data_IF_645560799098
#
_entry.id   IF_645560799098
#
_cell.length_a   1.000
_cell.length_b   1.000
_cell.length_c   1.000
_cell.angle_alpha   90.00
_cell.angle_beta   90.00
_cell.angle_gamma   90.00
#
_symmetry.space_group_name_H-M   'P 1'
#
loop_
_entity.id
_entity.type
_entity.pdbx_description
1 polymer ?
#
# COMPACT_ATOMS: atom_id res chain seq x y z
N UNK A 1 19.80 -17.03 -8.18
CA UNK A 1 19.01 -17.12 -7.66
C UNK A 1 17.95 -16.73 -7.42
N UNK A 2 16.88 -17.88 -7.60
CA UNK A 2 15.49 -17.68 -8.27
C UNK A 2 15.02 -17.04 -7.04
N UNK A 3 13.63 -16.22 -6.77
CA UNK A 3 12.44 -15.82 -5.83
C UNK A 3 11.79 -16.83 -5.72
N UNK A 4 11.97 -17.13 -4.35
CA UNK A 4 11.14 -18.50 -3.77
C UNK A 4 10.12 -18.29 -4.05
N UNK A 5 8.49 -19.15 -3.96
CA UNK A 5 7.94 -19.42 -4.30
C UNK A 5 6.70 -18.38 -3.25
N UNK A 6 7.34 -18.17 -1.83
CA UNK A 6 6.68 -17.39 -1.11
C UNK A 6 6.43 -16.15 -1.43
N UNK A 7 7.76 -15.39 -2.16
CA UNK A 7 8.45 -14.10 -2.19
C UNK A 7 6.85 -13.94 -3.42
N UNK A 8 7.01 -14.60 -4.16
CA UNK A 8 6.02 -14.29 -5.77
C UNK A 8 4.41 -14.20 -5.25
N UNK A 9 4.05 -15.15 -4.08
CA UNK A 9 2.84 -14.90 -3.60
C UNK A 9 2.98 -13.69 -2.76
N UNK A 10 3.60 -13.21 -2.16
CA UNK A 10 3.81 -11.09 -1.45
C UNK A 10 3.83 -10.54 -2.46
N UNK A 11 4.30 -10.92 -3.67
CA UNK A 11 4.61 -10.08 -4.60
C UNK A 11 2.98 -9.90 -5.12
N UNK A 12 2.82 -11.14 -5.15
CA UNK A 12 0.95 -10.96 -6.04
C UNK A 12 0.36 -10.52 -5.04
N UNK A 13 -0.29 -10.36 -3.53
CA UNK A 13 -0.31 -10.03 -3.23
C UNK A 13 -0.58 -8.24 -2.54
N UNK A 14 0.93 -7.69 -2.83
CA UNK A 14 1.02 -6.49 -2.79
C UNK A 14 0.49 -5.56 -4.26
N UNK A 15 0.23 -6.48 -5.37
CA UNK A 15 -0.01 -5.81 -6.78
C UNK A 15 -1.53 -5.74 -6.59
N UNK A 16 -2.27 -6.59 -6.05
CA UNK A 16 -3.71 -7.05 -5.79
C UNK A 16 -4.18 -5.61 -4.76
N UNK A 17 -3.22 -5.53 -4.06
CA UNK A 17 -4.12 -4.25 -2.97
C UNK A 17 -3.64 -2.81 -4.07
N UNK A 18 -2.66 -2.78 -5.03
CA UNK A 18 -2.21 -1.60 -5.74
C UNK A 18 -3.18 -1.36 -7.24
N UNK A 19 -3.64 -2.80 -7.74
CA UNK A 19 -5.07 -2.58 -8.34
C UNK A 19 -5.69 -2.33 -7.84
N UNK A 20 -6.63 -2.70 -6.58
CA UNK A 20 -7.64 -2.28 -6.10
C UNK A 20 -8.13 -0.90 -5.66
N UNK A 21 -6.76 -0.49 -5.16
CA UNK A 21 -6.43 1.34 -5.03
C UNK A 21 -6.39 1.96 -6.30
N UNK A 22 -6.13 1.46 -7.73
CA UNK A 22 -6.32 2.28 -8.80
C UNK A 22 -7.81 2.02 -9.23
N UNK A 23 -8.61 1.00 -9.07
CA UNK A 23 -9.82 0.40 -9.38
C UNK A 23 -11.14 1.44 -8.09
N UNK A 24 -10.47 2.08 -7.21
CA UNK A 24 -11.20 2.21 -6.66
C UNK A 24 -12.53 1.47 -5.68
N UNK A 25 -12.30 -0.04 -5.90
CA UNK A 25 -12.98 -0.72 -5.68
C UNK A 25 -12.90 -1.46 -4.15
N UNK A 26 -14.19 -0.99 -3.29
CA UNK A 26 -14.20 -1.69 -2.22
C UNK A 26 -13.68 -3.13 -2.00
N UNK A 27 -15.04 -3.92 -2.57
CA UNK A 27 -14.61 -4.85 -2.72
C UNK A 27 -13.70 -5.77 -2.83
N UNK A 28 -12.57 -5.58 -4.14
CA UNK A 28 -11.52 -5.78 -4.42
C UNK A 28 -10.30 -5.30 -2.85
N UNK A 29 -10.83 -4.20 -2.80
CA UNK A 29 -9.77 -4.01 -1.73
C UNK A 29 -9.71 -4.79 -0.05
N UNK A 30 -11.18 -5.13 0.19
CA UNK A 30 -11.73 -6.09 1.41
C UNK A 30 -10.91 -7.11 1.57
N UNK A 31 -10.66 -7.87 0.06
CA UNK A 31 -10.34 -9.81 -0.26
C UNK A 31 -8.44 -9.25 0.26
N UNK A 32 -7.97 -7.80 -0.37
CA UNK A 32 -6.33 -8.46 0.05
C UNK A 32 -6.31 -8.32 1.64
N UNK A 33 -7.21 -7.65 2.55
CA UNK A 33 -6.99 -7.43 3.80
C UNK A 33 -7.35 -8.96 4.52
N UNK A 34 -6.64 -9.15 5.73
CA UNK A 34 -7.39 -9.79 6.87
C UNK A 34 -7.95 -8.68 7.44
N UNK A 35 -9.71 -9.35 7.71
CA UNK A 35 -10.11 -8.83 8.43
C UNK A 35 -10.10 -9.23 9.90
N UNK A 36 -9.54 -8.49 10.96
CA UNK A 36 -9.28 -8.75 12.29
C UNK A 36 -9.16 -7.27 12.97
N UNK A 37 -9.53 -7.63 14.01
CA UNK A 37 -9.45 -6.25 14.73
C UNK A 37 -7.52 -6.03 15.09
N UNK A 38 -6.91 -6.67 14.64
CA UNK A 38 -5.73 -6.37 15.08
C UNK A 38 -4.73 -5.67 13.76
N UNK A 39 -5.82 -5.80 12.95
CA UNK A 39 -5.41 -4.77 11.29
C UNK A 39 -5.19 -3.59 11.60
N UNK A 40 -3.98 -2.56 11.12
CA UNK A 40 -4.07 -1.22 11.27
C UNK A 40 -3.51 -0.84 9.61
N UNK A 41 -3.87 0.73 9.92
CA UNK A 41 -3.67 1.20 8.43
C UNK A 41 -3.50 3.25 9.01
N UNK A 42 -2.67 3.53 8.21
CA UNK A 42 -1.79 4.90 8.22
C UNK A 42 -1.71 5.44 6.94
N UNK A 43 -2.73 6.05 6.45
CA UNK A 43 -3.27 6.56 5.63
C UNK A 43 -2.34 8.02 5.32
N UNK A 44 -1.73 8.77 3.79
CA UNK A 44 -0.61 10.26 4.27
C UNK A 44 -1.44 10.80 5.02
N UNK A 45 -1.17 11.45 5.86
CA UNK A 45 -1.05 12.37 6.91
C UNK A 45 -2.35 12.13 7.98
N UNK A 46 -2.25 11.24 8.05
CA UNK A 46 -3.71 10.42 8.96
C UNK A 46 -3.40 9.95 10.09
N UNK A 47 -3.63 10.00 11.20
CA UNK A 47 -3.33 8.80 12.50
C UNK A 47 -3.89 7.61 12.09
N UNK A 48 -3.41 6.36 12.58
CA UNK A 48 -3.59 5.26 12.55
C UNK A 48 -5.05 5.45 12.79
N UNK A 49 -5.54 3.95 12.15
CA UNK A 49 -6.76 3.57 12.25
C UNK A 49 -6.47 1.90 12.81
N UNK A 50 -7.18 1.43 13.82
CA UNK A 50 -7.44 0.76 14.03
C UNK A 50 -8.44 -0.61 14.09
N UNK A 51 -8.08 -2.00 13.32
CA UNK A 51 -9.45 -2.65 13.30
C UNK A 51 -10.06 -2.56 12.04
N UNK A 52 -10.29 -3.96 10.99
CA UNK A 52 -11.28 -3.95 10.15
C UNK A 52 -11.71 -2.90 9.50
N UNK A 53 -12.87 -2.84 10.66
CA UNK A 53 -14.39 -1.72 10.31
C UNK A 53 -13.78 -0.43 10.33
N UNK A 54 -12.70 0.16 11.02
CA UNK A 54 -12.15 1.30 10.71
C UNK A 54 -11.47 1.60 9.30
N UNK A 55 -10.52 0.72 9.30
CA UNK A 55 -9.59 0.58 7.33
C UNK A 55 -10.81 0.32 6.79
N UNK A 56 -11.57 -0.30 6.32
CA UNK A 56 -12.61 -0.34 5.83
C UNK A 56 -13.42 1.23 5.53
N UNK A 57 -13.90 1.46 6.76
CA UNK A 57 -14.49 2.71 6.13
C UNK A 57 -13.82 3.85 5.51
N UNK A 58 -12.49 3.90 6.18
CA UNK A 58 -11.57 4.51 5.23
C UNK A 58 -11.16 4.36 3.72
N UNK A 59 -11.44 3.29 3.36
CA UNK A 59 -11.27 3.12 2.39
C UNK A 59 -12.27 3.04 1.38
N UNK A 60 -13.81 3.33 2.02
CA UNK A 60 -14.67 3.40 1.44
C UNK A 60 -15.16 4.89 1.12
N UNK A 61 -14.57 5.70 2.11
CA UNK A 61 -14.74 7.44 2.43
C UNK A 61 -13.26 7.65 1.28
N UNK A 62 -12.25 7.07 1.16
CA UNK A 62 -11.50 7.54 0.21
C UNK A 62 -11.92 7.40 -1.39
N UNK A 63 -12.38 5.97 -1.98
CA UNK A 63 -12.79 6.05 -2.75
C UNK A 63 -14.19 6.63 -3.23
N UNK A 64 -14.71 6.91 -2.19
CA UNK A 64 -16.03 7.83 -2.76
C UNK A 64 -16.16 8.91 -2.93
N UNK A 65 -14.93 9.96 -2.46
CA UNK A 65 -14.35 11.07 -2.14
C UNK A 65 -13.10 11.41 -3.35
N UNK A 66 -12.57 10.41 -4.33
CA UNK A 66 -11.50 10.68 -4.87
C UNK A 66 -12.00 10.39 -6.22
N UNK A 67 -10.72 11.10 -7.30
CA UNK A 67 -11.26 10.97 -8.51
C UNK A 67 -10.57 9.84 -9.51
N UNK A 68 -10.79 9.14 -10.35
CA UNK A 68 -9.92 8.52 -11.27
C UNK A 68 -8.16 8.87 -11.15
N UNK A 69 -7.88 7.38 -11.21
CA UNK A 69 -6.49 7.81 -11.14
C UNK A 69 -5.74 6.22 -11.59
N UNK A 70 -4.49 6.69 -11.91
CA UNK A 70 -3.43 5.51 -12.21
C UNK A 70 -2.53 5.64 -10.82
N UNK A 71 -2.15 3.99 -10.40
CA UNK A 71 -1.49 3.78 -9.82
C UNK A 71 -0.64 2.98 -10.15
N UNK A 72 0.62 2.93 -9.92
CA UNK A 72 1.70 2.31 -9.99
C UNK A 72 2.56 1.71 -8.66
N UNK A 73 3.48 1.03 -8.44
CA UNK A 73 4.16 1.00 -7.32
C UNK A 73 5.84 0.79 -8.29
N UNK A 74 6.70 1.13 -7.75
CA UNK A 74 8.34 1.32 -8.16
C UNK A 74 9.29 0.86 -6.79
N UNK A 75 9.97 0.47 -7.03
CA UNK A 75 11.55 0.29 -6.19
C UNK A 75 11.05 -1.17 -5.05
N UNK A 76 9.87 -2.22 -5.48
CA UNK A 76 9.39 -3.11 -4.72
C UNK A 76 10.67 -4.29 -3.92
N UNK A 77 10.47 -4.29 -2.89
CA UNK A 77 11.34 -4.63 -1.34
C UNK A 77 10.57 -5.42 -1.05
N UNK A 78 10.63 -7.15 -0.84
CA UNK A 78 10.06 -7.64 -0.08
C UNK A 78 11.15 -8.45 0.87
N UNK A 79 10.42 -8.53 1.89
CA UNK A 79 11.47 -9.57 3.04
C UNK A 79 10.32 -10.77 3.84
N UNK A 80 11.02 -11.75 3.75
CA UNK A 80 10.34 -12.88 4.84
C UNK A 80 10.72 -13.06 5.82
N UNK A 81 9.71 -13.51 6.89
CA UNK A 81 10.40 -14.04 8.69
C UNK A 81 9.02 -15.15 8.67
N UNK A 82 8.85 -16.19 8.25
CA UNK A 82 8.30 -17.07 9.06
C UNK A 82 6.61 -16.95 8.35
N UNK A 83 5.56 -16.76 8.58
CA UNK A 83 3.99 -16.36 8.39
C UNK A 83 4.17 -14.55 8.23
N UNK A 84 5.11 -13.85 8.45
CA UNK A 84 5.19 -12.89 8.35
C UNK A 84 5.77 -12.06 7.06
N UNK A 85 5.23 -11.34 6.05
CA UNK A 85 6.29 -10.48 4.99
C UNK A 85 6.15 -9.17 5.19
N UNK A 86 6.68 -8.31 4.74
CA UNK A 86 6.88 -7.15 4.27
C UNK A 86 7.27 -6.77 2.93
N UNK A 87 6.56 -4.99 2.73
CA UNK A 87 6.88 -4.99 1.65
C UNK A 87 7.20 -3.35 1.77
N UNK A 88 7.99 -2.53 0.86
CA UNK A 88 8.71 -1.37 1.03
C UNK A 88 8.68 -1.17 -0.19
N UNK A 89 7.99 0.16 -0.64
CA UNK A 89 7.77 0.25 -2.29
C UNK A 89 7.64 2.00 -2.25
N UNK A 90 7.42 2.10 -3.62
CA UNK A 90 6.94 3.70 -3.67
C UNK A 90 5.89 3.72 -4.25
N UNK A 91 4.49 4.18 -4.07
CA UNK A 91 3.47 4.74 -4.81
C UNK A 91 3.97 5.51 -5.57
N UNK A 92 3.02 5.81 -7.30
CA UNK A 92 3.26 6.28 -7.74
C UNK A 92 1.93 6.73 -8.16
N UNK A 93 1.07 7.86 -7.86
CA UNK A 93 -0.21 8.17 -7.95
C UNK A 93 -0.55 9.26 -8.72
N UNK A 94 -1.37 8.97 -10.01
CA UNK A 94 -1.18 10.00 -11.09
C UNK A 94 -2.87 10.59 -11.29
N UNK A 95 -3.35 11.50 -11.19
CA UNK A 95 -4.68 11.52 -11.22
C UNK A 95 -5.01 11.62 -12.90
N UNK A 96 -6.05 10.79 -13.34
CA UNK A 96 -6.72 10.90 -14.63
C UNK A 96 -7.29 12.72 -15.49
N UNK A 97 -6.48 13.02 -16.14
CA UNK A 97 -7.10 14.07 -16.90
C UNK A 97 -5.92 15.22 -15.96
N UNK A 98 -4.82 15.06 -15.24
CA UNK A 98 -3.91 16.33 -14.63
C UNK A 98 -2.98 16.45 -16.05
N UNK A 99 -2.55 17.68 -15.76
CA UNK A 99 -1.58 17.75 -17.22
C UNK A 99 -0.69 17.94 -17.15
N UNK A 100 -0.31 17.58 -18.39
CA UNK A 100 1.05 16.55 -19.13
C UNK A 100 2.01 16.83 -17.98
N UNK A 101 2.34 17.81 -17.92
CA UNK A 101 3.48 18.21 -16.79
C UNK A 101 3.55 18.11 -15.31
N UNK A 102 2.09 17.55 -15.11
CA UNK A 102 1.95 17.51 -13.55
C UNK A 102 3.07 16.47 -12.70
N UNK A 103 3.52 16.78 -11.58
CA UNK A 103 4.17 16.06 -10.97
C UNK A 103 3.64 14.93 -10.57
N UNK A 104 4.00 13.70 -10.77
CA UNK A 104 3.34 12.40 -9.71
C UNK A 104 3.00 12.62 -8.24
N UNK A 105 2.26 12.17 -7.44
CA UNK A 105 2.10 12.09 -5.98
C UNK A 105 3.51 11.00 -5.48
N UNK A 106 3.75 10.78 -5.00
CA UNK A 106 4.92 9.70 -4.55
C UNK A 106 4.48 9.75 -2.97
N UNK A 107 4.71 8.23 -2.60
CA UNK A 107 4.20 7.80 -0.97
C UNK A 107 5.56 6.80 -0.91
N UNK A 108 6.42 7.06 0.33
CA UNK A 108 7.16 5.83 0.73
C UNK A 108 6.08 4.84 1.25
N UNK A 109 5.86 3.70 1.25
CA UNK A 109 4.80 2.66 1.90
C UNK A 109 5.73 1.81 2.41
N UNK A 110 5.13 0.86 2.90
CA UNK A 110 5.12 -0.38 3.60
C UNK A 110 3.71 -1.16 4.52
N UNK A 111 4.20 -2.15 3.83
CA UNK A 111 2.73 -3.35 3.47
C UNK A 111 3.39 -4.33 3.98
N UNK A 112 2.47 -5.11 5.34
CA UNK A 112 2.54 -5.58 6.27
C UNK A 112 2.09 -6.84 5.69
N UNK A 113 2.39 -8.16 5.11
CA UNK A 113 1.25 -9.26 5.06
C UNK A 113 1.40 -10.64 6.33
N UNK A 114 0.61 -11.09 6.74
CA UNK A 114 0.64 -12.16 7.65
C UNK A 114 -0.35 -13.45 6.82
N UNK A 115 0.64 -14.34 6.71
CA UNK A 115 -0.49 -15.83 6.08
C UNK A 115 -1.50 -16.45 6.92
N UNK A 116 -2.51 -15.90 6.76
CA UNK A 116 -3.62 -16.85 7.56
C UNK A 116 -4.65 -17.67 6.29
N UNK A 117 -4.49 -19.06 6.56
CA UNK A 117 -5.31 -20.13 6.62
C UNK A 117 -4.62 -20.15 5.26
N UNK A 118 -3.23 -20.11 5.09
CA UNK A 118 -2.14 -20.06 3.89
C UNK A 118 -2.53 -18.69 2.78
N UNK A 119 -2.61 -18.35 3.16
CA UNK A 119 -3.30 -16.99 2.02
C UNK A 119 -2.10 -15.59 2.71
N UNK A 120 -1.71 -15.11 2.05
CA UNK A 120 -1.27 -13.91 2.19
C UNK A 120 -1.97 -12.95 2.53
N UNK A 121 -2.48 -11.91 3.74
CA UNK A 121 -3.19 -10.94 3.77
C UNK A 121 -3.12 -10.00 4.44
N UNK A 122 -2.83 -8.54 3.81
CA UNK A 122 -2.52 -7.36 4.79
C UNK A 122 -2.98 -7.33 5.70
N UNK A 123 -2.63 -6.89 6.69
CA UNK A 123 -2.45 -6.87 8.14
C UNK A 123 -1.76 -5.01 8.66
N UNK A 124 -0.86 -4.21 7.99
CA UNK A 124 -0.74 -3.18 8.01
C UNK A 124 -0.56 -2.74 7.06
N UNK A 125 -0.81 -1.24 6.54
CA UNK A 125 -0.36 0.02 5.68
C UNK A 125 -0.04 0.64 6.18
N UNK A 126 0.89 1.17 6.06
CA UNK A 126 1.38 2.83 6.09
C UNK A 126 2.18 3.59 4.99
N UNK A 127 1.66 4.91 4.47
CA UNK A 127 2.06 5.56 3.43
C UNK A 127 2.22 7.01 3.93
N UNK A 128 3.44 7.63 3.48
CA UNK A 128 4.06 8.73 3.71
C UNK A 128 4.87 9.24 2.39
N UNK A 129 3.81 10.89 2.36
CA UNK A 129 4.45 11.54 1.44
C UNK A 129 6.50 11.41 0.88
N UNK A 130 6.56 11.41 -0.09
CA UNK A 130 8.19 11.40 -0.30
C UNK A 130 8.32 12.73 -0.67
N UNK A 131 9.60 12.99 -0.40
CA UNK A 131 10.14 14.33 -0.70
C UNK A 131 9.70 14.78 -1.89
N UNK A 132 9.56 16.08 -2.20
CA UNK A 132 9.69 16.68 -3.52
C UNK A 132 11.51 17.02 -3.86
N UNK A 133 11.77 16.83 -5.15
CA UNK A 133 12.75 17.24 -5.47
C UNK A 133 14.01 16.11 -5.40
N UNK A 134 15.20 16.41 -5.20
CA UNK A 134 16.32 15.90 -4.58
C UNK A 134 16.24 15.36 -3.03
N UNK A 135 16.57 13.94 -3.31
CA UNK A 135 16.46 13.66 -1.78
C UNK A 135 17.91 14.41 -0.99
N UNK A 136 18.07 14.56 0.25
CA UNK A 136 19.23 15.25 1.04
C UNK A 136 19.49 13.77 2.03
N UNK A 137 20.70 13.30 0.89
CA UNK A 137 21.10 11.84 1.71
C UNK A 137 21.64 12.25 2.98
N UNK A 138 22.39 13.24 3.61
CA UNK A 138 23.11 13.55 4.45
C UNK A 138 21.61 14.09 5.87
N UNK A 139 21.07 13.69 5.12
CA UNK A 139 19.84 14.81 6.27
C UNK A 139 19.40 13.51 7.53
N UNK A 140 19.70 14.67 8.92
CA UNK A 140 20.01 13.05 10.09
C UNK A 140 18.14 12.74 10.19
N UNK A 141 18.25 11.92 10.67
CA UNK A 141 17.31 11.29 11.05
C UNK A 141 16.37 11.42 12.38
N UNK A 142 16.03 12.61 12.51
CA UNK A 142 15.14 13.21 13.91
C UNK A 142 13.86 12.48 14.53
#
# INVERSE_FOLDING_TARGET
MGVTPEATEVAAANLAFYRALEARDLASMASVWHHDAAVSCVHPGWHRLDGWDEVERSWSNIFANSRPWAVSCEDIRIALAGDLAWVTCVEVIVPFGAEEDAEAARMQATNLFGRVEGEWRLVHHHASPSPTGEAAPDEPIN
#
